data_IF_433897543602
#
_entry.id   IF_433897543602
#
_cell.length_a   1.000
_cell.length_b   1.000
_cell.length_c   1.000
_cell.angle_alpha   90.00
_cell.angle_beta   90.00
_cell.angle_gamma   90.00
#
_symmetry.space_group_name_H-M   'P 1'
#
loop_
_entity.id
_entity.type
_entity.pdbx_description
1 polymer ?
#
# COMPACT_ATOMS: atom_id res chain seq x y z
N UNK A 1 16.05 24.14 15.00
CA UNK A 1 17.27 23.30 15.39
C UNK A 1 17.94 23.04 14.59
N UNK A 2 19.34 23.09 14.77
CA UNK A 2 20.26 22.53 13.38
C UNK A 2 20.16 21.35 12.82
N UNK A 3 20.19 20.82 11.90
CA UNK A 3 20.21 19.12 11.92
C UNK A 3 21.30 18.21 12.63
N UNK A 4 20.81 17.50 12.81
CA UNK A 4 21.65 16.11 14.03
C UNK A 4 22.23 15.20 13.63
N UNK A 5 22.95 15.07 12.06
CA UNK A 5 23.39 13.84 11.89
C UNK A 5 24.63 13.69 12.35
N UNK A 6 24.74 11.79 12.38
CA UNK A 6 26.16 11.26 12.59
C UNK A 6 26.19 9.97 12.17
N UNK A 7 27.87 9.40 12.37
CA UNK A 7 28.30 8.85 11.13
C UNK A 7 27.32 7.30 11.25
N UNK A 8 26.91 7.46 12.64
CA UNK A 8 25.84 6.01 12.52
C UNK A 8 24.79 6.04 11.34
N UNK A 9 23.77 7.19 11.46
CA UNK A 9 22.86 7.45 10.79
C UNK A 9 23.28 7.41 9.23
N UNK A 10 24.21 8.55 8.98
CA UNK A 10 24.54 8.27 7.63
C UNK A 10 24.95 6.92 6.92
N UNK A 11 25.82 6.29 8.19
CA UNK A 11 25.76 4.91 7.30
C UNK A 11 24.43 4.18 7.14
N UNK A 12 23.69 4.57 7.71
CA UNK A 12 22.56 3.91 7.47
C UNK A 12 21.53 4.55 6.32
N UNK A 13 21.65 5.79 6.45
CA UNK A 13 21.23 6.58 5.14
C UNK A 13 21.78 5.93 4.02
N UNK A 14 23.12 5.84 4.15
CA UNK A 14 23.83 5.01 2.68
C UNK A 14 23.29 3.40 2.48
N UNK A 15 23.16 2.87 3.32
CA UNK A 15 22.59 1.70 2.97
C UNK A 15 20.92 1.48 2.47
N UNK A 16 20.39 2.59 3.22
CA UNK A 16 19.07 2.39 2.53
C UNK A 16 18.50 3.17 0.95
N UNK A 17 19.66 3.77 1.08
CA UNK A 17 19.94 4.66 -0.31
C UNK A 17 20.41 3.81 -1.12
N UNK A 18 20.90 2.42 -0.70
CA UNK A 18 21.46 1.42 -2.11
C UNK A 18 20.29 0.41 -2.01
N UNK A 19 19.20 0.28 -1.10
CA UNK A 19 18.55 -0.73 -0.82
C UNK A 19 17.27 -0.40 -1.31
N UNK A 20 17.04 1.34 -1.53
CA UNK A 20 15.54 1.52 -1.77
C UNK A 20 15.05 1.40 -3.38
N UNK A 21 13.70 1.25 -3.61
CA UNK A 21 13.28 1.19 -5.15
C UNK A 21 13.39 2.01 -5.60
N UNK A 22 14.01 1.91 -6.98
CA UNK A 22 13.98 3.00 -8.22
C UNK A 22 12.89 4.03 -8.27
N UNK A 23 12.94 5.56 -7.60
CA UNK A 23 11.85 6.41 -7.69
C UNK A 23 11.54 6.86 -6.35
N UNK A 24 12.05 5.62 -5.46
CA UNK A 24 11.76 6.16 -4.04
C UNK A 24 13.05 7.32 -3.60
N UNK A 25 12.20 8.21 -2.67
CA UNK A 25 13.48 9.14 -2.48
C UNK A 25 13.69 8.56 -0.70
N UNK A 26 14.94 8.74 -0.42
CA UNK A 26 15.65 8.26 0.69
C UNK A 26 16.71 10.31 0.80
N UNK A 27 15.55 10.48 2.66
CA UNK A 27 16.20 12.06 3.01
C UNK A 27 16.69 11.69 4.00
N UNK A 28 17.68 12.23 4.53
CA UNK A 28 18.67 12.08 5.43
C UNK A 28 17.91 13.35 6.29
N UNK A 29 17.61 13.35 7.69
CA UNK A 29 17.39 14.75 8.43
C UNK A 29 16.13 15.20 8.11
N UNK A 30 15.23 14.74 7.76
CA UNK A 30 14.24 15.32 7.22
C UNK A 30 13.21 15.88 8.18
N UNK A 31 12.71 16.76 7.98
CA UNK A 31 11.90 17.66 8.75
C UNK A 31 10.18 17.59 8.29
N UNK A 32 9.27 16.79 9.24
CA UNK A 32 7.56 16.66 8.98
C UNK A 32 7.22 17.24 10.40
N UNK A 33 6.12 17.97 9.98
CA UNK A 33 5.39 18.62 11.08
C UNK A 33 4.56 17.64 11.65
N UNK A 34 4.62 17.92 13.40
CA UNK A 34 3.74 17.56 14.25
C UNK A 34 2.62 18.24 13.95
N UNK A 35 0.89 17.93 13.31
CA UNK A 35 0.36 18.48 13.71
C UNK A 35 -0.49 18.83 14.99
N UNK A 36 0.01 18.21 15.84
CA UNK A 36 -0.32 18.55 17.40
C UNK A 36 0.24 19.60 17.83
N UNK A 37 1.07 20.25 17.55
CA UNK A 37 2.29 21.00 18.31
C UNK A 37 2.80 22.16 17.64
N UNK A 38 2.30 22.16 16.27
CA UNK A 38 2.88 22.63 14.86
C UNK A 38 4.10 23.56 14.46
N UNK A 39 4.69 22.10 14.81
CA UNK A 39 6.21 22.41 15.26
C UNK A 39 6.85 21.11 14.41
N UNK A 40 8.09 21.31 13.33
CA UNK A 40 8.65 20.29 12.63
C UNK A 40 9.41 19.39 13.92
N UNK A 41 9.47 17.95 13.76
CA UNK A 41 10.36 16.96 14.13
C UNK A 41 11.42 16.18 13.71
N UNK A 42 12.62 16.20 13.34
CA UNK A 42 13.81 16.24 12.92
C UNK A 42 13.13 14.37 12.55
N UNK A 43 13.25 14.06 11.54
CA UNK A 43 13.25 11.96 11.32
C UNK A 43 14.56 11.77 11.19
N UNK A 44 15.32 11.24 11.76
CA UNK A 44 16.94 10.64 11.31
C UNK A 44 17.03 10.39 9.43
N UNK A 45 15.93 9.33 9.00
CA UNK A 45 16.03 8.76 7.92
C UNK A 45 14.42 8.08 6.86
N UNK A 46 13.68 8.84 6.09
CA UNK A 46 12.72 9.41 5.37
C UNK A 46 12.74 8.63 4.01
N UNK A 47 12.28 7.48 3.93
CA UNK A 47 12.13 6.83 2.65
C UNK A 47 10.91 7.17 1.75
N UNK A 48 10.32 7.99 1.32
CA UNK A 48 9.08 7.89 0.46
C UNK A 48 9.65 7.55 -0.84
N UNK A 49 8.07 7.28 -1.14
CA UNK A 49 7.99 6.61 -2.65
C UNK A 49 6.86 7.47 -3.47
N UNK A 50 7.21 8.07 -3.97
CA UNK A 50 6.32 9.26 -5.10
C UNK A 50 5.38 8.78 -5.99
N UNK A 51 4.70 7.46 -5.77
CA UNK A 51 3.71 6.67 -6.45
C UNK A 51 2.92 7.61 -6.93
N UNK A 52 2.45 8.16 -7.50
CA UNK A 52 1.10 8.97 -8.19
C UNK A 52 0.30 8.39 -7.72
N UNK A 53 -0.43 9.67 -6.73
CA UNK A 53 -2.10 9.30 -6.67
C UNK A 53 -2.31 8.49 -5.07
N UNK A 54 -1.30 8.46 -4.13
CA UNK A 54 -1.51 8.26 -2.66
C UNK A 54 -0.63 9.15 -1.84
N UNK A 55 -0.92 9.24 -0.59
CA UNK A 55 -0.04 9.89 0.28
C UNK A 55 1.67 8.98 0.09
N UNK A 56 2.54 9.65 0.15
CA UNK A 56 3.57 8.91 -0.20
C UNK A 56 4.04 8.00 1.11
N UNK A 57 3.88 6.52 0.34
CA UNK A 57 4.83 5.46 1.51
C UNK A 57 5.76 6.07 2.31
N UNK A 58 5.53 6.32 3.54
CA UNK A 58 6.46 7.09 4.35
C UNK A 58 6.84 5.86 5.49
N UNK A 59 8.37 5.49 4.85
CA UNK A 59 8.73 5.01 6.22
C UNK A 59 9.91 5.75 7.30
N UNK A 60 9.63 5.55 7.95
CA UNK A 60 10.24 6.53 9.22
C UNK A 60 11.53 5.78 9.62
N UNK A 61 12.47 5.48 9.81
CA UNK A 61 13.98 5.26 10.41
C UNK A 61 14.47 6.06 11.64
N UNK A 62 14.38 5.47 12.56
CA UNK A 62 14.73 6.21 13.75
C UNK A 62 16.36 5.57 14.29
N UNK A 63 17.68 6.12 14.50
CA UNK A 63 18.60 5.59 14.91
C UNK A 63 19.55 6.01 15.96
N UNK A 64 19.41 5.13 17.06
CA UNK A 64 20.27 5.40 18.41
C UNK A 64 21.71 4.38 17.98
N UNK A 65 22.88 5.41 18.28
CA UNK A 65 23.91 5.12 18.34
C UNK A 65 24.56 5.84 19.48
N UNK A 66 24.53 4.40 20.55
CA UNK A 66 24.55 4.35 21.89
C UNK A 66 25.96 3.03 21.72
N UNK A 67 26.59 3.36 23.03
CA UNK A 67 26.85 2.04 23.33
C UNK A 67 26.49 1.23 24.67
N UNK A 68 25.20 2.03 25.35
CA UNK A 68 24.24 0.77 25.96
C UNK A 68 22.95 0.72 24.97
N UNK A 69 22.51 -0.83 24.89
CA UNK A 69 21.05 -1.34 24.52
C UNK A 69 20.24 -0.21 24.84
N UNK A 70 18.92 -0.04 23.77
CA UNK A 70 18.38 0.80 23.86
C UNK A 70 17.50 0.73 24.78
N UNK A 71 16.48 1.62 25.16
CA UNK A 71 15.53 1.33 26.79
C UNK A 71 14.31 1.43 26.07
N UNK A 72 13.38 0.86 27.09
CA UNK A 72 11.67 1.34 27.13
C UNK A 72 11.83 2.85 26.85
N UNK A 73 12.17 3.63 27.22
CA UNK A 73 11.93 5.15 27.40
C UNK A 73 12.60 5.32 25.81
N UNK A 74 13.29 5.33 25.26
CA UNK A 74 13.95 5.31 23.93
C UNK A 74 12.39 5.02 22.68
N UNK A 75 11.40 3.70 22.91
CA UNK A 75 10.75 3.24 22.17
C UNK A 75 9.58 4.65 22.05
N UNK A 76 9.27 4.74 24.06
CA UNK A 76 8.30 5.28 24.20
C UNK A 76 8.33 7.06 23.39
N UNK A 77 9.58 7.44 23.42
CA UNK A 77 9.88 8.62 22.55
C UNK A 77 9.13 9.15 21.05
N UNK A 78 9.88 7.00 20.39
CA UNK A 78 9.64 6.89 19.18
C UNK A 78 7.72 7.25 18.52
N UNK A 79 7.25 6.09 19.99
CA UNK A 79 5.99 5.88 20.25
C UNK A 79 5.11 7.18 20.26
N UNK A 80 5.39 8.08 21.11
CA UNK A 80 5.03 9.28 21.20
C UNK A 80 5.37 10.20 19.89
N UNK A 81 6.11 10.52 19.29
CA UNK A 81 7.09 11.05 18.14
C UNK A 81 5.52 10.61 16.91
N UNK A 82 5.82 9.71 16.63
CA UNK A 82 4.75 8.97 15.75
C UNK A 82 3.55 8.98 16.05
N UNK A 83 2.94 8.76 17.22
CA UNK A 83 1.67 9.23 17.17
C UNK A 83 0.69 10.53 16.91
N UNK A 84 1.67 11.08 16.35
CA UNK A 84 1.27 12.41 15.80
C UNK A 84 2.25 12.84 14.29
N UNK A 85 2.97 11.96 13.71
CA UNK A 85 3.54 12.61 12.81
C UNK A 85 2.93 10.99 11.82
N UNK A 86 2.34 11.68 10.56
CA UNK A 86 1.59 10.66 9.75
C UNK A 86 2.69 9.85 9.05
N UNK A 87 3.09 8.08 9.61
CA UNK A 87 3.84 7.45 8.65
C UNK A 87 3.16 6.10 8.39
N UNK A 88 3.42 5.77 7.59
CA UNK A 88 2.56 3.82 7.01
C UNK A 88 3.75 2.88 8.00
N UNK A 89 5.10 3.30 8.14
CA UNK A 89 5.92 1.84 9.63
C UNK A 89 6.74 3.09 9.83
N UNK A 90 7.09 2.64 11.00
CA UNK A 90 8.45 2.87 11.64
C UNK A 90 9.06 2.22 12.17
N UNK A 91 10.73 2.01 11.59
CA UNK A 91 11.84 1.48 11.75
C UNK A 91 12.58 2.03 12.80
N UNK A 92 13.06 1.11 14.12
CA UNK A 92 14.20 1.84 15.75
C UNK A 92 15.22 0.86 14.91
N UNK A 93 15.74 1.46 14.47
CA UNK A 93 17.80 0.83 14.46
C UNK A 93 18.76 1.41 15.93
N UNK A 94 19.25 0.16 16.31
CA UNK A 94 20.01 0.88 17.58
C UNK A 94 21.41 0.17 16.91
N UNK A 95 23.12 0.95 17.62
CA UNK A 95 23.95 -0.24 17.26
C UNK A 95 24.24 -1.00 18.03
N UNK A 96 23.66 -0.72 19.23
CA UNK A 96 23.71 -1.79 20.30
C UNK A 96 22.79 -2.71 20.71
N UNK A 97 22.05 -2.82 19.84
CA UNK A 97 20.68 -3.51 20.43
C UNK A 97 19.70 -3.01 21.28
N UNK A 98 18.57 -3.78 21.65
CA UNK A 98 17.62 -3.34 22.47
C UNK A 98 17.75 -3.91 24.19
N UNK A 99 17.02 -3.49 24.81
CA UNK A 99 16.48 -4.26 26.11
C UNK A 99 15.68 -5.26 25.78
N UNK A 100 14.94 -6.52 26.26
CA UNK A 100 13.77 -7.33 26.46
C UNK A 100 12.93 -6.64 26.43
N UNK A 101 12.54 -6.08 27.47
CA UNK A 101 11.17 -5.20 27.19
C UNK A 101 10.92 -4.21 26.41
N UNK A 102 12.10 -2.98 25.97
CA UNK A 102 12.04 -2.36 24.83
C UNK A 102 11.48 -3.38 23.35
N UNK A 103 12.66 -4.44 23.19
CA UNK A 103 11.70 -5.00 21.79
C UNK A 103 10.67 -5.22 22.10
N UNK A 104 9.85 -5.94 23.04
CA UNK A 104 8.86 -6.47 23.32
C UNK A 104 7.54 -5.06 23.02
N UNK A 105 7.98 -3.87 23.73
CA UNK A 105 7.17 -3.01 23.48
C UNK A 105 7.57 -2.39 21.93
N UNK A 106 8.17 -2.05 21.42
CA UNK A 106 8.25 -2.00 19.49
C UNK A 106 7.24 -3.35 18.94
N UNK A 107 7.60 -3.77 19.28
CA UNK A 107 6.56 -5.12 18.88
C UNK A 107 5.20 -5.07 18.97
N UNK A 108 4.73 -4.59 19.95
CA UNK A 108 3.06 -4.32 20.70
C UNK A 108 2.37 -2.92 20.07
N UNK A 109 3.76 -2.50 19.48
CA UNK A 109 3.51 -0.77 19.08
C UNK A 109 3.44 -0.66 17.32
N UNK A 110 3.93 -2.41 16.69
CA UNK A 110 4.22 -2.22 15.60
C UNK A 110 5.50 -1.66 14.78
N UNK A 111 6.58 -1.44 15.77
CA UNK A 111 7.62 -0.57 15.65
C UNK A 111 8.52 -1.50 15.02
N UNK A 112 9.05 -2.25 13.81
CA UNK A 112 10.27 -2.75 13.80
C UNK A 112 11.68 -2.22 14.66
N UNK A 113 12.31 -3.83 14.87
CA UNK A 113 13.39 -2.80 15.78
C UNK A 113 14.24 -4.20 15.01
N UNK A 114 15.40 -2.89 14.11
CA UNK A 114 16.65 -3.59 14.11
C UNK A 114 18.23 -3.34 14.72
N UNK A 115 18.96 -4.83 14.82
CA UNK A 115 20.25 -4.78 15.67
C UNK A 115 21.17 -4.60 14.37
N UNK A 116 22.11 -3.49 14.23
CA UNK A 116 23.11 -3.71 13.31
C UNK A 116 23.95 -4.43 13.15
N UNK A 117 24.62 -5.23 14.82
CA UNK A 117 25.62 -6.64 15.52
C UNK A 117 25.17 -7.53 14.70
N UNK A 118 23.59 -8.09 14.51
CA UNK A 118 23.10 -9.18 13.99
C UNK A 118 22.89 -9.38 12.38
N UNK A 119 22.44 -8.28 12.19
CA UNK A 119 22.57 -7.52 10.81
C UNK A 119 23.77 -8.12 9.83
N UNK A 120 25.55 -7.88 10.61
CA UNK A 120 26.67 -7.96 10.39
C UNK A 120 27.03 -9.47 10.96
N UNK A 121 26.26 -10.47 11.89
CA UNK A 121 27.06 -11.38 12.29
C UNK A 121 26.20 -12.77 11.84
N UNK A 122 24.59 -12.59 10.96
CA UNK A 122 24.08 -13.71 10.77
C UNK A 122 24.84 -14.03 9.16
N UNK A 123 24.46 -16.09 9.16
CA UNK A 123 25.47 -16.18 8.13
C UNK A 123 24.36 -16.27 6.92
N UNK A 124 24.12 -14.96 6.77
CA UNK A 124 23.39 -14.50 5.39
C UNK A 124 23.47 -15.24 3.83
N UNK A 125 24.96 -15.74 4.44
CA UNK A 125 26.11 -16.88 2.69
C UNK A 125 24.95 -17.64 2.84
N UNK A 126 24.56 -18.57 3.56
CA UNK A 126 23.49 -19.92 3.74
C UNK A 126 22.31 -19.58 3.09
N UNK A 127 21.64 -18.16 4.23
CA UNK A 127 20.05 -18.13 4.47
C UNK A 127 19.83 -17.71 2.67
N UNK A 128 20.52 -16.71 2.43
CA UNK A 128 20.38 -16.07 0.92
C UNK A 128 20.66 -17.09 -0.57
N UNK A 129 21.81 -17.49 -0.44
CA UNK A 129 21.97 -18.31 -1.69
C UNK A 129 20.94 -18.93 -2.27
N UNK A 130 20.10 -19.48 -1.63
CA UNK A 130 18.82 -20.65 -1.57
C UNK A 130 17.76 -19.87 -2.85
N UNK A 131 17.82 -18.57 -2.24
CA UNK A 131 17.11 -17.86 -2.89
C UNK A 131 17.02 -17.21 -4.17
N UNK A 132 16.73 -17.78 -5.72
CA UNK A 132 17.28 -17.02 -6.78
C UNK A 132 16.30 -16.35 -7.13
N UNK A 133 14.91 -16.47 -6.68
CA UNK A 133 13.52 -15.95 -7.38
C UNK A 133 12.86 -15.66 -6.48
N UNK A 134 11.71 -14.37 -6.56
CA UNK A 134 10.24 -14.63 -6.04
C UNK A 134 9.30 -14.30 -7.34
N UNK A 135 8.14 -14.48 -7.29
CA UNK A 135 7.51 -15.45 -7.86
C UNK A 135 6.12 -13.90 -7.71
N UNK A 136 5.97 -13.10 -8.64
CA UNK A 136 5.07 -11.79 -8.71
C UNK A 136 4.11 -11.93 -9.47
N UNK A 137 2.91 -12.49 -8.69
CA UNK A 137 1.46 -12.63 -9.41
C UNK A 137 0.60 -10.83 -9.53
N UNK A 138 0.69 -10.34 -10.47
CA UNK A 138 -0.15 -8.94 -10.25
C UNK A 138 -1.34 -9.10 -11.11
N UNK A 139 -2.36 -8.60 -10.42
CA UNK A 139 -3.53 -8.40 -11.28
C UNK A 139 -3.68 -6.73 -11.65
N UNK A 140 -4.21 -6.31 -12.49
CA UNK A 140 -4.64 -5.31 -13.26
C UNK A 140 -6.49 -5.35 -13.18
N UNK A 141 -7.11 -4.74 -12.36
CA UNK A 141 -8.44 -4.48 -12.42
C UNK A 141 -9.05 -3.30 -13.06
N UNK A 142 -9.45 -3.49 -13.82
CA UNK A 142 -10.72 -1.81 -15.14
C UNK A 142 -11.82 -2.06 -15.07
N UNK A 143 -12.38 -0.99 -14.10
CA UNK A 143 -13.79 -1.11 -14.50
C UNK A 143 -14.16 -0.66 -15.89
N UNK A 144 -14.66 -1.85 -17.08
CA UNK A 144 -14.61 -1.16 -18.81
C UNK A 144 -16.19 -0.79 -18.95
N UNK A 145 -17.12 -1.00 -18.18
CA UNK A 145 -18.58 0.02 -17.90
C UNK A 145 -19.55 0.04 -16.89
N UNK A 146 -20.00 0.79 -16.71
CA UNK A 146 -21.31 1.05 -15.60
C UNK A 146 -22.79 0.96 -16.54
N UNK A 147 -23.68 0.44 -16.41
CA UNK A 147 -24.79 0.08 -16.94
C UNK A 147 -25.76 0.50 -15.99
N UNK A 148 -26.53 1.42 -16.42
CA UNK A 148 -27.99 1.72 -15.80
C UNK A 148 -29.04 1.20 -16.73
N UNK A 149 -30.06 -0.07 -16.18
CA UNK A 149 -31.34 -0.16 -16.36
C UNK A 149 -32.74 0.55 -15.64
N UNK A 150 -33.25 1.65 -17.03
CA UNK A 150 -34.51 2.27 -16.15
C UNK A 150 -35.51 1.20 -16.48
N UNK A 151 -36.55 1.45 -16.04
CA UNK A 151 -37.72 1.09 -16.83
C UNK A 151 -38.85 1.33 -17.89
N UNK A 152 -38.23 2.74 -18.65
CA UNK A 152 -38.92 2.89 -19.56
C UNK A 152 -38.08 2.92 -20.50
N UNK A 153 -37.11 2.44 -20.65
CA UNK A 153 -35.92 2.02 -21.60
C UNK A 153 -35.76 0.31 -21.79
N UNK A 154 -35.43 -0.37 -22.42
CA UNK A 154 -35.38 -1.85 -22.99
C UNK A 154 -33.39 -1.87 -22.98
N UNK A 155 -32.92 -0.96 -23.51
CA UNK A 155 -31.41 -0.75 -23.56
C UNK A 155 -30.99 -0.12 -22.22
N UNK A 156 -29.65 -0.51 -22.00
CA UNK A 156 -28.94 0.12 -20.68
C UNK A 156 -28.20 1.41 -20.83
N UNK A 157 -28.01 2.53 -20.25
CA UNK A 157 -27.61 3.51 -20.22
C UNK A 157 -26.14 3.36 -19.77
N UNK A 158 -25.02 3.75 -20.55
CA UNK A 158 -23.92 3.73 -19.87
C UNK A 158 -23.63 4.97 -19.35
N UNK A 159 -23.21 4.97 -17.96
CA UNK A 159 -23.12 5.73 -17.04
C UNK A 159 -22.18 6.92 -17.50
N UNK A 160 -20.87 5.83 -17.96
CA UNK A 160 -19.77 7.34 -18.54
C UNK A 160 -19.69 8.05 -20.26
N UNK A 161 -21.08 7.84 -20.52
CA UNK A 161 -21.34 8.06 -21.53
C UNK A 161 -22.36 9.37 -21.25
N UNK A 162 -22.96 9.54 -20.19
CA UNK A 162 -23.72 10.28 -19.46
C UNK A 162 -23.03 11.19 -18.31
N UNK A 163 -22.02 12.32 -18.35
CA UNK A 163 -21.64 12.81 -17.90
C UNK A 163 -22.69 13.86 -16.19
N UNK A 164 -23.77 13.88 -17.36
CA UNK A 164 -24.75 14.36 -16.44
C UNK A 164 -25.59 13.61 -15.21
N UNK A 165 -25.05 12.16 -15.42
CA UNK A 165 -25.79 11.09 -14.49
C UNK A 165 -24.44 10.77 -13.22
N UNK A 166 -23.38 11.45 -13.43
CA UNK A 166 -22.33 10.98 -12.51
C UNK A 166 -23.07 11.43 -10.71
N UNK A 167 -23.06 13.01 -10.58
CA UNK A 167 -24.12 13.48 -9.42
C UNK A 167 -25.71 13.21 -9.53
N UNK A 168 -25.52 12.36 -10.06
CA UNK A 168 -27.36 11.64 -9.91
C UNK A 168 -27.30 11.03 -8.31
N UNK A 169 -28.52 11.24 -7.87
CA UNK A 169 -28.56 10.79 -6.81
C UNK A 169 -29.91 9.54 -6.86
N UNK A 170 -29.59 8.42 -6.31
CA UNK A 170 -30.55 7.27 -6.00
C UNK A 170 -31.48 7.46 -4.98
N UNK A 171 -32.71 7.40 -4.54
CA UNK A 171 -34.00 7.30 -4.26
C UNK A 171 -34.37 6.16 -4.37
N UNK A 172 -35.18 5.81 -2.40
CA UNK A 172 -35.70 4.51 -2.68
C UNK A 172 -37.58 5.51 -2.36
N UNK A 173 -38.39 4.43 -2.54
CA UNK A 173 -39.72 5.02 -3.09
C UNK A 173 -40.38 5.85 -2.15
N UNK A 174 -39.87 5.70 -1.27
CA UNK A 174 -40.15 6.69 0.32
C UNK A 174 -39.40 7.94 0.28
N UNK A 175 -38.30 7.97 -0.60
CA UNK A 175 -37.43 9.17 -1.11
C UNK A 175 -36.85 9.42 -0.06
N UNK A 176 -35.69 8.37 0.78
CA UNK A 176 -35.05 8.49 1.39
C UNK A 176 -33.70 8.03 0.54
N UNK A 177 -32.76 8.45 0.31
CA UNK A 177 -31.16 8.38 -0.31
C UNK A 177 -30.64 7.47 -0.10
N UNK A 178 -30.59 6.47 -1.19
CA UNK A 178 -29.49 5.60 -1.28
C UNK A 178 -28.03 6.14 -1.63
N UNK A 179 -27.92 7.43 -2.15
CA UNK A 179 -27.01 8.16 -2.66
C UNK A 179 -26.62 8.24 -4.07
N UNK A 180 -25.42 8.97 -4.39
CA UNK A 180 -25.10 9.13 -5.72
C UNK A 180 -25.08 7.63 -6.21
N UNK A 181 -25.11 7.86 -7.34
CA UNK A 181 -25.46 6.46 -8.74
C UNK A 181 -23.68 6.11 -8.98
N UNK A 182 -22.66 7.24 -9.04
CA UNK A 182 -21.21 7.06 -8.88
C UNK A 182 -20.79 6.08 -7.62
N UNK A 183 -21.13 6.53 -6.89
CA UNK A 183 -20.89 5.89 -5.21
C UNK A 183 -21.00 4.19 -5.07
N UNK A 184 -22.78 3.89 -5.80
CA UNK A 184 -22.79 2.67 -5.43
C UNK A 184 -21.97 1.60 -6.84
N UNK A 185 -22.26 2.81 -8.16
CA UNK A 185 -21.19 2.00 -9.25
C UNK A 185 -19.47 1.62 -8.81
N UNK A 186 -18.94 2.50 -7.52
CA UNK A 186 -17.26 2.62 -7.37
C UNK A 186 -17.73 1.91 -5.71
N UNK A 187 -18.64 1.85 -5.23
CA UNK A 187 -18.58 0.67 -3.85
C UNK A 187 -18.44 -0.84 -4.92
N UNK A 188 -19.39 -1.07 -5.79
CA UNK A 188 -19.59 -2.30 -6.30
C UNK A 188 -18.47 -2.41 -6.92
N UNK A 189 -17.69 -1.75 -7.42
CA UNK A 189 -16.37 -2.22 -8.29
C UNK A 189 -15.24 -2.35 -7.44
N UNK A 190 -15.37 -1.83 -6.10
CA UNK A 190 -14.01 -1.80 -5.09
C UNK A 190 -14.34 -2.98 -3.93
N UNK A 191 -15.72 -3.18 -4.05
CA UNK A 191 -16.12 -4.44 -2.64
C UNK A 191 -15.64 -5.75 -2.60
N UNK A 192 -16.13 -6.22 -1.57
CA UNK A 192 -15.24 -7.55 -1.78
C UNK A 192 -16.15 -8.45 -2.56
N UNK A 193 -17.31 -8.48 -3.04
CA UNK A 193 -18.27 -9.07 -4.13
C UNK A 193 -17.69 -9.01 -5.91
N UNK A 194 -17.09 -7.94 -6.18
CA UNK A 194 -16.11 -8.11 -6.91
C UNK A 194 -14.78 -8.39 -7.24
N UNK A 195 -14.29 -8.89 -5.64
CA UNK A 195 -13.21 -9.41 -5.54
C UNK A 195 -13.49 -11.03 -5.13
N UNK A 196 -14.13 -11.11 -5.19
CA UNK A 196 -14.90 -12.82 -5.01
C UNK A 196 -15.01 -13.11 -6.62
N UNK A 197 -15.99 -12.46 -7.32
CA UNK A 197 -16.12 -12.90 -8.42
C UNK A 197 -15.20 -12.99 -9.66
N UNK A 198 -14.18 -12.13 -9.19
CA UNK A 198 -12.72 -12.04 -9.97
C UNK A 198 -11.86 -13.29 -9.34
N UNK A 199 -11.76 -13.78 -8.38
CA UNK A 199 -10.49 -14.75 -7.66
C UNK A 199 -11.49 -15.87 -8.24
N UNK A 200 -12.48 -16.16 -8.21
CA UNK A 200 -13.02 -17.45 -8.66
C UNK A 200 -13.05 -17.93 -10.14
N UNK A 201 -13.07 -16.40 -11.06
CA UNK A 201 -12.51 -17.05 -12.27
C UNK A 201 -11.54 -16.75 -12.63
N UNK A 202 -10.16 -16.22 -11.69
CA UNK A 202 -8.77 -16.22 -11.99
C UNK A 202 -8.24 -17.17 -12.21
N UNK A 203 -8.77 -18.41 -11.33
CA UNK A 203 -8.15 -19.81 -12.00
C UNK A 203 -8.09 -20.17 -13.55
N UNK A 204 -9.54 -19.53 -14.60
CA UNK A 204 -9.28 -19.96 -15.36
C UNK A 204 -8.38 -19.10 -16.48
N UNK A 205 -7.53 -17.85 -15.73
CA UNK A 205 -6.55 -17.39 -16.78
C UNK A 205 -5.54 -18.25 -16.95
N UNK A 206 -5.54 -18.31 -18.62
CA UNK A 206 -4.14 -18.65 -18.79
C UNK A 206 -3.64 -17.95 -19.85
N UNK A 207 -1.99 -18.44 -20.89
CA UNK A 207 -1.62 -17.41 -21.39
C UNK A 207 -1.71 -17.11 -22.83
N UNK A 208 -3.25 -18.09 -23.30
CA UNK A 208 -3.70 -17.60 -24.43
C UNK A 208 -5.22 -16.68 -23.85
N UNK A 209 -5.86 -16.62 -22.79
CA UNK A 209 -6.71 -15.94 -22.38
C UNK A 209 -6.33 -15.24 -21.06
N UNK A 210 -5.64 -14.31 -21.26
CA UNK A 210 -4.65 -13.25 -20.36
C UNK A 210 -5.50 -11.92 -19.48
N UNK A 211 -7.58 -12.34 -20.17
CA UNK A 211 -7.83 -11.30 -19.24
C UNK A 211 -9.39 -12.28 -19.20
N UNK A 212 -10.03 -11.33 -18.29
CA UNK A 212 -11.09 -11.76 -17.24
C UNK A 212 -12.37 -10.90 -17.38
N UNK A 213 -13.53 -11.26 -17.79
CA UNK A 213 -14.68 -10.04 -17.41
C UNK A 213 -14.91 -10.80 -16.52
N UNK A 214 -15.57 -9.71 -15.40
CA UNK A 214 -16.60 -9.72 -14.18
C UNK A 214 -17.76 -9.05 -14.19
N UNK A 215 -18.94 -9.70 -14.01
CA UNK A 215 -20.14 -8.53 -13.60
C UNK A 215 -20.64 -8.53 -12.59
N UNK A 216 -20.92 -8.03 -11.90
CA UNK A 216 -21.97 -7.84 -11.03
C UNK A 216 -22.89 -6.47 -10.83
N UNK A 217 -23.98 -7.09 -10.68
CA UNK A 217 -25.28 -6.29 -10.54
C UNK A 217 -26.24 -6.44 -9.41
N UNK A 218 -26.64 -5.24 -8.97
CA UNK A 218 -27.19 -5.05 -8.25
C UNK A 218 -28.40 -4.09 -8.51
N UNK A 219 -29.35 -5.16 -8.08
CA UNK A 219 -30.86 -5.09 -8.46
C UNK A 219 -31.34 -4.29 -7.15
N UNK A 220 -32.15 -2.75 -7.70
CA UNK A 220 -32.79 -1.97 -6.52
C UNK A 220 -33.83 -2.19 -5.86
N UNK A 221 -34.49 -1.77 -4.50
CA UNK A 221 -35.63 -1.68 -3.95
C UNK A 221 -36.92 -1.53 -5.26
N UNK A 222 -37.67 -1.98 -4.93
CA UNK A 222 -39.10 -1.92 -6.07
C UNK A 222 -39.38 -0.16 -5.88
N UNK A 223 -39.54 0.73 -7.24
CA UNK A 223 -39.81 1.85 -7.13
C UNK A 223 -38.91 2.86 -6.66
N UNK A 224 -37.44 2.06 -6.89
CA UNK A 224 -36.84 3.07 -7.00
C UNK A 224 -36.07 4.01 -7.80
N UNK A 225 -35.92 5.16 -8.01
CA UNK A 225 -35.64 6.56 -9.08
C UNK A 225 -34.35 7.30 -9.05
N UNK A 226 -33.39 7.92 -10.01
CA UNK A 226 -33.02 8.26 -10.52
C UNK A 226 -33.21 9.38 -9.99
N UNK A 227 -32.50 10.65 -9.76
CA UNK A 227 -32.74 11.85 -9.74
C UNK A 227 -31.56 13.27 -10.13
N UNK A 228 -31.50 13.58 -11.20
CA UNK A 228 -30.75 14.01 -11.99
C UNK A 228 -30.72 15.44 -11.25
N UNK A 229 -29.50 16.26 -11.70
CA UNK A 229 -29.30 17.53 -10.93
C UNK A 229 -30.06 18.75 -11.53
N UNK A 230 -31.10 18.24 -12.75
CA UNK A 230 -32.42 19.22 -13.09
C UNK A 230 -33.38 18.88 -13.07
N UNK A 231 -33.24 18.37 -11.67
CA UNK A 231 -34.64 17.38 -10.93
C UNK A 231 -35.46 16.50 -11.60
N UNK A 232 -34.58 15.92 -12.78
CA UNK A 232 -35.49 14.84 -13.35
C UNK A 232 -35.55 13.22 -13.04
N UNK A 233 -36.78 13.35 -12.57
CA UNK A 233 -37.41 11.57 -12.40
C UNK A 233 -37.05 10.44 -13.34
N UNK A 234 -36.34 9.66 -13.20
CA UNK A 234 -36.08 8.28 -13.59
C UNK A 234 -36.32 6.85 -13.02
N UNK A 235 -37.42 6.20 -12.82
CA UNK A 235 -37.31 4.93 -12.59
C UNK A 235 -36.40 3.79 -13.32
N UNK A 236 -35.43 3.97 -11.86
CA UNK A 236 -34.18 2.88 -12.23
C UNK A 236 -33.81 1.85 -11.37
N UNK A 237 -33.80 0.44 -11.88
CA UNK A 237 -34.05 -0.77 -11.43
C UNK A 237 -32.87 -1.44 -11.23
N UNK A 238 -31.95 -1.22 -12.18
CA UNK A 238 -30.65 -1.82 -11.79
C UNK A 238 -29.28 -1.53 -12.30
N UNK A 239 -28.24 -1.25 -11.29
CA UNK A 239 -27.14 -1.01 -11.33
C UNK A 239 -26.13 -2.35 -12.05
N UNK A 240 -25.10 -2.27 -13.12
CA UNK A 240 -24.63 -3.62 -13.47
C UNK A 240 -23.21 -2.83 -13.64
N UNK A 241 -21.85 -3.41 -12.97
CA UNK A 241 -20.56 -2.99 -13.44
C UNK A 241 -19.85 -4.13 -14.21
N UNK A 242 -19.59 -3.74 -15.07
CA UNK A 242 -18.26 -4.92 -16.19
C UNK A 242 -17.24 -4.52 -15.66
N UNK A 243 -16.10 -5.29 -15.10
CA UNK A 243 -15.01 -5.42 -14.74
C UNK A 243 -13.83 -6.57 -15.37
N UNK A 244 -12.53 -5.83 -16.24
CA UNK A 244 -11.80 -7.06 -17.24
C UNK A 244 -10.42 -6.45 -16.29
N UNK A 245 -10.53 -8.49 -15.58
CA UNK A 245 -9.00 -8.20 -14.72
C UNK A 245 -7.81 -8.81 -15.48
N UNK A 246 -7.06 -8.42 -15.82
CA UNK A 246 -5.75 -8.97 -16.30
C UNK A 246 -4.52 -9.37 -15.28
N UNK A 247 -4.14 -10.53 -15.86
CA UNK A 247 -3.01 -11.48 -14.95
C UNK A 247 -1.84 -11.09 -15.30
N UNK A 248 -0.52 -11.16 -14.55
CA UNK A 248 0.38 -10.96 -15.04
C UNK A 248 1.61 -11.98 -14.22
N UNK A 249 1.66 -13.03 -14.39
CA UNK A 249 2.85 -13.85 -13.96
C UNK A 249 4.41 -13.68 -14.12
N UNK A 250 5.33 -13.30 -13.20
CA UNK A 250 6.29 -12.57 -13.34
C UNK A 250 7.00 -13.20 -12.48
N UNK A 251 8.54 -13.74 -13.01
CA UNK A 251 9.50 -14.04 -11.81
C UNK A 251 10.71 -13.85 -11.76
N UNK A 252 10.73 -12.63 -10.70
CA UNK A 252 11.58 -11.59 -10.16
C UNK A 252 12.83 -12.58 -9.88
N UNK A 253 13.98 -12.34 -10.91
CA UNK A 253 15.21 -12.88 -10.59
C UNK A 253 15.65 -11.95 -9.26
N UNK A 254 16.15 -12.73 -8.38
CA UNK A 254 16.86 -11.73 -7.36
C UNK A 254 18.75 -11.87 -7.57
N UNK A 255 19.18 -10.51 -7.46
CA UNK A 255 20.81 -10.51 -7.54
C UNK A 255 20.77 -10.69 -5.87
N UNK A 256 22.01 -11.35 -6.00
CA UNK A 256 22.55 -11.58 -4.61
C UNK A 256 23.76 -10.62 -4.53
N UNK A 257 23.86 -9.46 -3.06
CA UNK A 257 24.65 -8.43 -3.00
C UNK A 257 25.24 -8.89 -1.27
N UNK A 258 26.48 -8.18 -1.06
CA UNK A 258 26.50 -8.11 0.36
C UNK A 258 27.30 -7.00 0.68
N UNK A 259 26.46 -6.11 0.84
CA UNK A 259 26.86 -4.54 1.72
C UNK A 259 27.41 -5.14 2.76
N UNK A 260 28.89 -4.81 2.81
CA UNK A 260 29.33 -5.33 4.38
C UNK A 260 29.15 -6.58 4.48
N UNK A 261 28.89 -6.47 5.82
CA UNK A 261 28.73 -8.04 6.42
C UNK A 261 27.40 -8.74 6.16
N UNK A 262 26.45 -8.28 5.82
CA UNK A 262 24.95 -8.30 5.41
C UNK A 262 24.59 -9.19 3.91
N UNK A 263 24.07 -10.05 3.92
CA UNK A 263 23.96 -10.43 2.52
C UNK A 263 22.23 -10.46 1.87
N UNK A 264 21.85 -9.80 1.22
CA UNK A 264 20.16 -9.93 0.71
C UNK A 264 20.30 -10.32 -0.72
N UNK A 265 19.19 -10.91 -0.76
CA UNK A 265 18.88 -11.07 -2.11
C UNK A 265 17.92 -9.76 -2.85
N UNK A 266 17.93 -9.56 -3.69
CA UNK A 266 16.71 -8.52 -4.32
C UNK A 266 16.93 -8.51 -5.89
N UNK A 267 15.14 -7.66 -6.48
CA UNK A 267 15.32 -7.72 -8.07
C UNK A 267 14.16 -6.68 -7.79
N UNK A 268 13.90 -6.76 -9.18
CA UNK A 268 13.08 -5.83 -9.75
C UNK A 268 12.43 -6.95 -10.69
N UNK A 269 10.99 -6.08 -11.09
CA UNK A 269 10.48 -6.50 -12.03
C UNK A 269 9.02 -5.11 -12.82
N UNK A 270 9.16 -4.83 -13.69
CA UNK A 270 8.42 -3.94 -14.30
C UNK A 270 6.45 -4.82 -14.78
N UNK A 271 5.35 -4.24 -13.97
CA UNK A 271 4.46 -5.23 -14.49
C UNK A 271 3.44 -3.95 -14.69
N UNK A 272 2.44 -3.98 -15.78
CA UNK A 272 1.39 -3.04 -15.54
C UNK A 272 1.86 -1.88 -15.80
N UNK A 273 2.88 -1.46 -16.26
CA UNK A 273 4.15 0.42 -16.26
C UNK A 273 4.24 0.61 -14.47
N UNK A 274 4.03 -0.34 -13.89
CA UNK A 274 4.71 -0.58 -12.22
C UNK A 274 5.52 -0.89 -12.00
N UNK A 275 6.61 -0.50 -11.16
CA UNK A 275 8.03 -1.18 -10.80
C UNK A 275 7.79 -1.69 -9.52
N UNK A 276 8.12 -3.19 -9.32
CA UNK A 276 7.96 -4.17 -7.95
C UNK A 276 9.01 -4.61 -7.74
N UNK A 277 9.31 -4.26 -6.59
CA UNK A 277 10.45 -4.67 -5.64
C UNK A 277 10.30 -5.54 -4.79
N UNK A 278 11.14 -7.29 -4.82
CA UNK A 278 11.18 -8.15 -4.15
C UNK A 278 12.89 -8.01 -3.56
N UNK A 279 12.50 -8.32 -1.75
CA UNK A 279 14.06 -8.58 -1.13
C UNK A 279 13.67 -9.46 -0.54
N UNK A 280 14.79 -10.52 0.37
CA UNK A 280 14.61 -11.56 1.06
C UNK A 280 15.68 -11.32 1.89
N UNK A 281 15.17 -11.43 2.79
CA UNK A 281 16.77 -11.23 4.21
C UNK A 281 16.17 -12.45 5.11
N UNK A 282 17.00 -12.98 6.09
CA UNK A 282 16.60 -14.28 7.01
C UNK A 282 16.44 -12.94 8.28
N UNK A 283 14.86 -13.26 9.10
CA UNK A 283 14.62 -12.63 10.30
C UNK A 283 16.01 -13.38 11.16
N UNK A 284 16.96 -12.68 12.00
CA UNK A 284 17.77 -13.39 12.94
C UNK A 284 16.64 -13.84 13.79
N UNK A 285 17.10 -15.43 14.13
CA UNK A 285 16.36 -16.12 15.38
C UNK A 285 17.35 -15.54 16.42
N UNK A 286 16.86 -14.15 17.42
CA UNK A 286 16.98 -13.37 18.19
C UNK A 286 17.25 -14.99 19.55
N UNK A 287 18.19 -14.18 19.98
CA UNK A 287 18.31 -14.77 21.76
C UNK A 287 17.28 -15.44 22.39
#
# INVERSE_FOLDING_TARGET
MPRRTNDFQGLMYLIQSQLAPTGAQVTESELLTDEAIDSDREINILISDPTDGLPPQTIAIECRDRKRKADIEWIDEIIDKYSKIRVRRVVAVSRSGFTENAFKKAEDAGIDSLLLGEALAADWGTAVKNVTAALLRSRLVTRMSTELRFDDTPNPVLLEKQPKLLGAMILQADGSPLGPVENLAASMFEGPEMQEALAANARRLTKQEPYLFAELTYELPARAYLVTGSGQLRSLRQVMVLARCRTEDLKIVLEHRSPGQARVAFGSADTFGYRFHAAASQKPEGP
#
